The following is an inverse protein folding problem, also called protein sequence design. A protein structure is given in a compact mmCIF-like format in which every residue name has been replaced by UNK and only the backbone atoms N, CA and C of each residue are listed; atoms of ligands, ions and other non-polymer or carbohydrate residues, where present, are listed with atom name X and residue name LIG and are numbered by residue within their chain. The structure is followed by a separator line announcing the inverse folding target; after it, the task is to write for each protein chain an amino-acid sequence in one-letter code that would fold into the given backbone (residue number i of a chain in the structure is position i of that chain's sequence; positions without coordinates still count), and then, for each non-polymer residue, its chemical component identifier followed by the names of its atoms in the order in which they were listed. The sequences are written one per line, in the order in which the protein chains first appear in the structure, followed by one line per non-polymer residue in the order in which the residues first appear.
data_IF_821381725223
#
_entry.id   IF_821381725223
#
_cell.length_a   1.000
_cell.length_b   1.000
_cell.length_c   1.000
_cell.angle_alpha   90.00
_cell.angle_beta   90.00
_cell.angle_gamma   90.00
#
_symmetry.space_group_name_H-M   'P 1'
#
loop_
_entity.id
_entity.type
_entity.pdbx_description
1 polymer ?
#
# COMPACT_ATOMS: atom_id res chain seq x y z
N UNK A 1 10.44 7.01 -34.59
CA UNK A 1 10.30 7.29 -33.17
C UNK A 1 9.72 5.72 -32.68
N UNK A 2 10.27 5.32 -31.96
CA UNK A 2 9.70 3.82 -31.20
C UNK A 2 9.05 4.93 -30.15
N UNK A 3 7.57 4.23 -30.45
CA UNK A 3 6.57 4.59 -29.60
C UNK A 3 7.10 4.13 -28.18
N UNK A 4 7.03 4.87 -26.74
CA UNK A 4 7.27 4.73 -25.35
C UNK A 4 6.07 4.02 -25.39
N UNK A 5 5.78 2.38 -25.45
CA UNK A 5 4.97 1.88 -24.27
C UNK A 5 5.26 1.91 -23.17
N UNK A 6 4.52 2.41 -22.37
CA UNK A 6 4.99 2.64 -20.80
C UNK A 6 4.97 1.28 -20.30
N UNK A 7 6.14 1.21 -19.85
CA UNK A 7 6.80 -0.15 -19.61
C UNK A 7 6.41 -0.55 -17.93
N UNK A 8 5.75 -1.18 -18.26
CA UNK A 8 4.89 -1.79 -16.66
C UNK A 8 5.92 -3.36 -16.55
N UNK A 9 6.88 -2.27 -15.42
CA UNK A 9 8.29 -3.60 -15.03
C UNK A 9 7.64 -4.05 -14.02
N UNK A 10 7.25 -3.96 -13.08
CA UNK A 10 6.79 -4.70 -11.92
C UNK A 10 5.67 -5.70 -12.34
N UNK A 11 5.05 -5.95 -12.80
CA UNK A 11 4.23 -6.94 -13.65
C UNK A 11 5.12 -7.84 -14.41
N UNK A 12 5.89 -7.54 -15.31
CA UNK A 12 6.62 -8.15 -16.04
C UNK A 12 7.76 -9.30 -14.89
N UNK A 13 8.60 -8.28 -14.22
CA UNK A 13 9.12 -8.72 -13.10
C UNK A 13 8.35 -9.82 -12.15
N UNK A 14 7.74 -9.98 -11.84
CA UNK A 14 7.19 -10.60 -10.86
C UNK A 14 5.82 -12.10 -11.49
N UNK A 15 5.70 -11.68 -13.01
CA UNK A 15 5.36 -12.67 -13.94
C UNK A 15 6.04 -13.62 -14.39
N UNK A 16 7.70 -13.33 -14.46
CA UNK A 16 8.87 -13.86 -14.60
C UNK A 16 9.11 -15.16 -13.43
N UNK A 17 8.72 -14.82 -12.18
CA UNK A 17 8.83 -15.32 -11.04
C UNK A 17 7.92 -16.98 -10.82
N UNK A 18 8.26 -18.03 -11.22
CA UNK A 18 7.17 -19.38 -11.31
C UNK A 18 6.69 -19.10 -9.83
N UNK A 19 4.91 -19.90 -10.64
CA UNK A 19 4.26 -20.07 -9.35
C UNK A 19 4.56 -21.38 -8.50
N UNK A 20 5.66 -21.88 -8.92
CA UNK A 20 6.15 -23.39 -7.84
C UNK A 20 7.27 -22.63 -6.84
N UNK A 21 7.68 -21.35 -6.96
CA UNK A 21 8.76 -20.99 -6.07
C UNK A 21 8.40 -20.34 -4.82
N UNK A 22 7.04 -20.08 -4.19
CA UNK A 22 6.51 -19.26 -3.55
C UNK A 22 6.18 -20.52 -2.22
N UNK A 23 6.52 -20.47 -1.08
CA UNK A 23 6.73 -21.46 -0.34
C UNK A 23 5.05 -21.25 0.59
N UNK A 24 4.31 -22.52 0.75
CA UNK A 24 3.07 -22.87 1.51
C UNK A 24 2.55 -21.34 2.07
N UNK A 25 2.81 -21.02 2.40
CA UNK A 25 2.66 -19.61 3.54
C UNK A 25 1.89 -18.37 2.65
N UNK A 26 2.91 -18.94 1.01
CA UNK A 26 2.20 -17.28 0.03
C UNK A 26 1.59 -18.33 -0.71
N UNK A 27 1.17 -19.02 -1.39
CA UNK A 27 0.08 -19.56 -2.24
C UNK A 27 -0.80 -19.89 -1.68
N UNK A 28 -0.99 -20.45 -0.15
CA UNK A 28 -2.61 -20.89 0.28
C UNK A 28 -3.83 -19.83 0.65
N UNK A 29 -4.19 -19.51 -0.79
CA UNK A 29 -5.23 -18.09 -0.27
C UNK A 29 -5.89 -18.61 -1.65
N UNK A 30 -7.49 -18.53 -0.93
CA UNK A 30 -8.53 -18.90 -2.15
C UNK A 30 -8.54 -17.37 -2.83
N UNK A 31 -8.14 -17.50 -3.87
CA UNK A 31 -8.51 -15.52 -4.80
C UNK A 31 -9.60 -15.76 -5.31
N UNK A 32 -10.37 -17.15 -5.61
CA UNK A 32 -11.70 -16.60 -6.58
C UNK A 32 -12.53 -16.05 -5.68
N UNK A 33 -12.85 -16.95 -4.14
CA UNK A 33 -13.93 -16.75 -3.42
C UNK A 33 -14.26 -15.32 -2.91
N UNK A 34 -15.16 -14.50 -3.12
CA UNK A 34 -15.43 -13.52 -2.26
C UNK A 34 -16.55 -13.01 -1.48
N UNK A 35 -17.84 -13.55 -2.22
CA UNK A 35 -18.89 -13.33 -1.00
C UNK A 35 -20.05 -14.78 -1.58
N UNK A 36 -21.26 -14.98 -1.04
CA UNK A 36 -21.94 -15.84 -1.69
C UNK A 36 -22.06 -16.06 -3.15
N UNK A 37 -22.51 -15.02 -3.37
CA UNK A 37 -22.78 -14.76 -5.02
C UNK A 37 -21.90 -14.05 -5.82
N UNK A 38 -20.93 -13.82 -5.07
CA UNK A 38 -19.16 -13.17 -5.98
C UNK A 38 -18.16 -13.80 -5.85
N UNK A 39 -17.94 -14.37 -7.28
CA UNK A 39 -16.16 -14.02 -7.11
C UNK A 39 -15.68 -13.83 -8.27
N UNK A 40 -14.18 -13.92 -7.72
CA UNK A 40 -13.16 -12.21 -8.95
C UNK A 40 -12.91 -13.45 -9.75
N UNK A 41 -12.94 -12.32 -10.91
CA UNK A 41 -12.67 -12.66 -12.51
C UNK A 41 -11.33 -12.87 -12.86
N UNK A 42 -10.74 -13.65 -13.58
CA UNK A 42 -9.42 -13.54 -13.55
C UNK A 42 -8.16 -12.89 -14.02
N UNK A 43 -8.80 -11.73 -14.34
CA UNK A 43 -7.55 -10.46 -14.21
C UNK A 43 -7.61 -9.92 -12.98
N UNK A 44 -8.42 -10.31 -11.76
CA UNK A 44 -8.41 -9.48 -10.27
C UNK A 44 -7.95 -10.56 -9.82
N UNK A 45 -7.96 -12.17 -10.07
CA UNK A 45 -7.15 -13.28 -9.43
C UNK A 45 -6.07 -12.81 -9.95
N UNK A 46 -5.40 -12.46 -10.78
CA UNK A 46 -3.54 -12.31 -11.42
C UNK A 46 -3.21 -11.45 -10.96
N UNK A 47 -3.88 -10.02 -10.75
CA UNK A 47 -3.38 -8.99 -9.84
C UNK A 47 -3.83 -9.49 -8.67
N UNK A 48 -4.28 -9.95 -7.54
CA UNK A 48 -3.68 -10.11 -6.43
C UNK A 48 -2.28 -11.28 -6.22
N UNK A 49 -2.21 -12.00 -7.51
CA UNK A 49 -1.33 -12.78 -7.36
C UNK A 49 0.17 -12.23 -7.74
N UNK A 50 0.12 -11.53 -8.54
CA UNK A 50 1.39 -10.63 -8.63
C UNK A 50 1.17 -9.92 -7.59
N UNK A 51 0.79 -9.09 -6.74
CA UNK A 51 1.01 -8.10 -5.38
C UNK A 51 1.52 -9.44 -4.34
N UNK A 52 1.31 -10.59 -4.35
CA UNK A 52 1.77 -11.42 -3.66
C UNK A 52 3.19 -11.93 -3.45
N UNK A 53 3.26 -12.21 -4.97
CA UNK A 53 4.56 -12.22 -5.64
C UNK A 53 5.52 -11.07 -5.07
N UNK A 54 5.19 -9.91 -5.46
CA UNK A 54 5.96 -8.55 -5.60
C UNK A 54 5.84 -8.47 -3.51
N UNK A 55 4.95 -8.85 -3.07
CA UNK A 55 5.44 -8.79 -1.35
C UNK A 55 6.27 -9.89 -1.06
N UNK A 56 6.52 -11.07 -1.39
CA UNK A 56 6.97 -12.26 -1.26
C UNK A 56 8.58 -11.63 -1.14
N UNK A 57 8.70 -11.64 -2.77
CA UNK A 57 9.78 -11.08 -3.48
C UNK A 57 10.53 -10.31 -2.29
N UNK A 58 9.93 -8.64 -2.01
CA UNK A 58 10.38 -7.86 -0.82
C UNK A 58 10.47 -8.64 0.64
N UNK A 59 9.55 -9.21 0.99
CA UNK A 59 9.72 -9.30 2.74
C UNK A 59 10.36 -10.73 2.59
N UNK A 60 10.46 -11.98 1.95
CA UNK A 60 10.91 -13.09 2.17
C UNK A 60 12.28 -12.95 1.42
N UNK A 61 12.26 -12.95 0.24
CA UNK A 61 13.77 -13.87 -0.90
C UNK A 61 14.62 -12.23 -0.95
N UNK A 62 14.26 -10.94 -0.66
CA UNK A 62 15.57 -9.89 -0.43
C UNK A 62 15.57 -10.06 0.52
N UNK A 63 15.18 -9.95 1.87
CA UNK A 63 15.79 -10.30 3.39
C UNK A 63 14.25 -11.07 4.06
N UNK A 64 14.72 -11.99 4.75
CA UNK A 64 13.52 -12.81 5.03
C UNK A 64 13.16 -11.71 6.22
N UNK A 65 11.65 -11.92 6.47
CA UNK A 65 11.16 -10.94 7.50
C UNK A 65 11.28 -11.78 8.52
N UNK A 66 11.73 -11.63 9.78
CA UNK A 66 11.96 -11.57 10.78
C UNK A 66 10.97 -10.81 12.42
N UNK A 67 10.06 -11.39 12.90
CA UNK A 67 9.14 -10.68 13.65
C UNK A 67 10.47 -9.68 14.76
N UNK A 68 9.65 -8.52 14.92
CA UNK A 68 11.22 -7.73 15.33
C UNK A 68 12.38 -6.99 15.32
N UNK A 69 12.69 -7.40 13.95
CA UNK A 69 13.65 -6.90 12.95
C UNK A 69 13.84 -5.97 13.24
N UNK A 70 15.16 -5.34 13.03
CA UNK A 70 15.51 -3.61 12.60
C UNK A 70 15.05 -2.84 11.21
N UNK A 71 14.34 -1.44 11.42
CA UNK A 71 14.28 -0.42 10.37
C UNK A 71 14.80 -0.68 9.31
N UNK A 72 16.49 -0.78 9.60
CA UNK A 72 17.41 -1.10 8.74
C UNK A 72 17.27 -2.34 7.94
N UNK A 73 16.85 -3.72 7.74
CA UNK A 73 16.48 -4.57 7.30
C UNK A 73 15.52 -3.54 6.37
N UNK A 74 14.62 -3.03 6.54
CA UNK A 74 13.48 -2.35 5.43
C UNK A 74 14.28 -1.45 4.79
N UNK A 75 15.10 -0.74 4.93
CA UNK A 75 15.90 -0.11 3.91
C UNK A 75 16.83 -0.77 3.20
N UNK A 76 17.07 -1.90 3.54
CA UNK A 76 18.28 -2.80 2.62
C UNK A 76 17.43 -3.35 1.64
N UNK A 77 15.88 -4.07 2.07
CA UNK A 77 14.96 -4.31 1.12
C UNK A 77 14.70 -3.57 0.12
N UNK A 78 14.62 -2.11 0.62
CA UNK A 78 14.37 -1.52 -0.23
C UNK A 78 15.56 -1.04 -1.58
N UNK A 79 16.71 -0.95 -0.84
CA UNK A 79 17.84 -1.06 -2.01
C UNK A 79 17.62 -2.17 -2.85
N UNK A 80 17.80 -3.54 -2.06
CA UNK A 80 17.53 -4.40 -3.41
C UNK A 80 16.43 -4.47 -4.41
N UNK A 81 15.00 -3.72 -3.87
CA UNK A 81 14.17 -3.70 -5.20
C UNK A 81 14.66 -2.65 -5.84
N UNK A 82 15.46 -1.46 -5.62
CA UNK A 82 15.62 -0.78 -6.89
C UNK A 82 16.69 -0.94 -7.54
N UNK A 83 17.73 -2.26 -7.24
CA UNK A 83 18.86 -2.95 -7.84
C UNK A 83 17.76 -3.90 -8.49
N UNK A 84 16.67 -5.10 -8.05
CA UNK A 84 16.49 -5.64 -9.04
C UNK A 84 15.22 -5.06 -10.32
N UNK A 85 15.04 -3.66 -9.89
CA UNK A 85 14.31 -2.43 -11.17
C UNK A 85 15.85 -2.79 -11.99
N UNK A 86 16.73 -2.27 -11.74
CA UNK A 86 17.80 -1.56 -12.48
C UNK A 86 18.50 -2.91 -13.44
N UNK A 87 18.15 -4.69 -12.65
CA UNK A 87 18.97 -5.65 -13.75
C UNK A 87 17.98 -5.97 -14.51
N UNK A 88 16.57 -5.62 -14.43
CA UNK A 88 15.40 -5.80 -15.53
C UNK A 88 15.20 -4.16 -16.28
N UNK A 89 16.39 -3.82 -16.15
CA UNK A 89 16.63 -3.01 -17.21
C UNK A 89 16.04 -1.28 -16.91
N UNK A 90 15.60 -0.85 -15.87
CA UNK A 90 15.64 0.60 -15.31
C UNK A 90 16.35 0.99 -15.49
N UNK A 91 16.95 2.18 -16.19
CA UNK A 91 17.88 3.54 -16.57
C UNK A 91 17.78 4.80 -16.27
N UNK A 92 16.80 4.96 -16.09
CA UNK A 92 16.00 6.54 -15.52
C UNK A 92 16.66 6.30 -14.36
N UNK A 93 16.65 7.82 -14.03
CA UNK A 93 17.20 8.00 -12.75
C UNK A 93 15.65 9.34 -12.21
N UNK A 94 15.29 8.65 -10.85
CA UNK A 94 13.76 9.31 -10.50
C UNK A 94 14.12 10.08 -9.09
N UNK A 95 15.70 9.84 -9.11
CA UNK A 95 15.71 11.12 -7.66
C UNK A 95 14.86 12.30 -7.51
N UNK A 96 14.53 12.61 -6.27
CA UNK A 96 13.57 13.75 -5.76
C UNK A 96 14.81 15.18 -5.89
N UNK A 97 14.60 15.72 -6.99
CA UNK A 97 15.64 17.07 -6.53
C UNK A 97 14.62 17.98 -5.49
N UNK A 98 15.22 18.34 -4.28
CA UNK A 98 15.16 19.05 -3.25
C UNK A 98 14.94 20.58 -3.53
N UNK A 99 15.72 21.11 -4.46
CA UNK A 99 15.76 22.49 -5.09
C UNK A 99 14.66 22.79 -5.99
N UNK A 100 14.23 22.19 -6.45
CA UNK A 100 12.91 21.66 -7.37
C UNK A 100 12.09 22.25 -6.99
N UNK A 101 11.93 21.90 -5.07
CA UNK A 101 10.16 22.00 -4.79
C UNK A 101 10.49 23.04 -3.69
N UNK A 102 8.95 23.43 -3.47
CA UNK A 102 9.18 24.08 -2.24
C UNK A 102 9.87 24.16 -0.60
N UNK A 103 10.21 24.99 -0.48
CA UNK A 103 11.21 24.87 0.75
C UNK A 103 10.15 24.22 1.98
N UNK A 104 9.37 24.54 1.89
CA UNK A 104 8.63 23.61 3.34
C UNK A 104 8.33 21.99 3.13
N UNK A 105 7.97 21.61 1.74
CA UNK A 105 7.82 20.37 1.11
C UNK A 105 9.58 19.87 1.39
N UNK A 106 10.44 20.46 1.00
CA UNK A 106 11.79 20.20 0.90
C UNK A 106 12.37 19.95 2.53
N UNK A 107 12.00 20.79 3.45
CA UNK A 107 12.11 21.06 4.90
C UNK A 107 11.52 19.49 5.54
N UNK A 108 9.71 19.21 4.98
CA UNK A 108 9.03 18.24 5.48
C UNK A 108 9.69 17.02 4.71
N UNK A 109 10.15 16.64 3.87
CA UNK A 109 10.56 15.37 3.74
C UNK A 109 12.16 14.86 4.24
N UNK A 110 12.75 15.84 4.56
CA UNK A 110 14.56 16.11 5.17
C UNK A 110 14.02 15.40 7.10
N UNK A 111 13.36 15.51 7.48
CA UNK A 111 12.65 15.43 8.85
C UNK A 111 12.23 13.61 8.72
N UNK A 112 12.48 13.02 7.32
CA UNK A 112 11.54 11.44 7.33
C UNK A 112 13.04 10.90 6.41
N UNK A 113 13.81 11.54 5.65
CA UNK A 113 14.64 10.70 5.00
C UNK A 113 15.90 11.30 4.41
N UNK A 114 16.73 10.73 4.48
CA UNK A 114 18.36 11.19 4.28
C UNK A 114 18.59 11.52 2.74
N UNK A 115 19.07 12.76 2.80
CA UNK A 115 19.09 13.29 1.40
C UNK A 115 20.54 13.49 0.95
N UNK A 116 21.09 12.87 -0.26
CA UNK A 116 22.57 12.82 -0.52
C UNK A 116 22.63 14.28 -1.27
N UNK A 117 23.06 15.12 -1.00
CA UNK A 117 23.21 16.58 -1.46
C UNK A 117 21.66 17.33 -1.35
N UNK A 118 21.19 17.64 -2.37
CA UNK A 118 20.37 18.38 -2.59
C UNK A 118 18.93 17.79 -3.37
N UNK A 119 19.30 15.85 -3.18
CA UNK A 119 18.82 14.78 -4.04
C UNK A 119 17.93 13.88 -2.71
N UNK A 120 16.91 13.33 -2.67
CA UNK A 120 16.50 12.37 -1.82
C UNK A 120 16.72 10.73 -3.17
N UNK A 121 17.32 10.15 -2.91
CA UNK A 121 17.39 8.86 -3.63
C UNK A 121 15.71 7.96 -3.90
N UNK A 122 15.06 8.07 -4.90
CA UNK A 122 14.21 6.89 -5.18
C UNK A 122 13.74 5.91 -4.34
N UNK A 123 14.68 4.87 -4.28
CA UNK A 123 14.72 3.99 -3.05
C UNK A 123 14.17 3.91 -1.88
N UNK A 124 13.91 5.51 -1.13
CA UNK A 124 13.13 5.45 -0.29
C UNK A 124 11.39 5.89 -0.37
N UNK A 125 10.99 5.59 -1.50
CA UNK A 125 9.52 6.06 -1.89
C UNK A 125 9.54 4.48 -2.36
N UNK A 126 10.07 3.61 -2.79
CA UNK A 126 10.31 2.37 -4.00
C UNK A 126 9.27 1.30 -3.74
N UNK A 127 8.87 1.67 -2.09
CA UNK A 127 8.12 0.18 -1.73
C UNK A 127 6.65 0.62 -2.03
N UNK A 128 5.98 0.63 -3.32
CA UNK A 128 4.79 0.87 -3.98
C UNK A 128 4.52 -0.09 -5.00
N UNK A 129 3.37 -0.26 -4.99
CA UNK A 129 2.78 -1.25 -6.36
C UNK A 129 1.61 -0.78 -7.53
N UNK A 130 1.73 -0.19 -8.18
CA UNK A 130 0.37 0.01 -9.00
C UNK A 130 -0.71 -0.82 -9.40
N UNK A 131 -1.94 -0.51 -9.22
CA UNK A 131 -3.16 -1.17 -10.39
C UNK A 131 -3.77 -0.85 -10.65
N UNK A 132 -3.01 -1.20 -12.25
CA UNK A 132 -3.83 -0.20 -13.52
C UNK A 132 -5.38 -0.89 -13.69
N UNK A 133 -6.29 -0.33 -13.28
CA UNK A 133 -7.57 -0.97 -12.94
C UNK A 133 -8.60 -0.11 -13.89
N UNK A 134 -9.25 -0.56 -14.99
CA UNK A 134 -10.51 0.20 -15.55
C UNK A 134 -11.95 1.10 -14.51
N UNK A 135 -12.31 2.11 -14.81
CA UNK A 135 -13.65 1.91 -13.73
C UNK A 135 -14.88 1.28 -13.81
N UNK A 136 -15.46 1.12 -13.37
CA UNK A 136 -16.44 -0.36 -13.42
C UNK A 136 -15.72 -1.93 -13.15
N UNK A 137 -14.49 -2.27 -13.54
CA UNK A 137 -13.83 -3.12 -13.34
C UNK A 137 -13.14 -4.11 -12.03
N UNK A 138 -14.56 -3.77 -10.97
CA UNK A 138 -14.45 -4.28 -9.54
C UNK A 138 -13.46 -3.81 -8.88
N UNK A 139 -12.31 -2.80 -8.91
CA UNK A 139 -11.79 -2.37 -7.95
C UNK A 139 -11.26 -3.11 -6.80
N UNK A 140 -13.13 -2.59 -6.29
CA UNK A 140 -12.68 -2.87 -4.88
C UNK A 140 -13.32 -4.00 -4.06
N UNK A 141 -13.61 -5.11 -5.07
CA UNK A 141 -13.35 -6.92 -4.80
C UNK A 141 -11.28 -6.97 -4.57
N UNK A 142 -10.74 -6.43 -5.52
CA UNK A 142 -9.48 -6.53 -5.13
C UNK A 142 -8.34 -5.89 -3.75
N UNK A 143 -9.59 -4.45 -3.73
CA UNK A 143 -8.87 -4.25 -2.44
C UNK A 143 -9.25 -5.10 -1.23
N UNK A 144 -10.12 -5.61 -1.23
CA UNK A 144 -11.11 -6.29 -0.03
C UNK A 144 -10.49 -7.68 0.11
N UNK A 145 -9.98 -8.29 -1.10
CA UNK A 145 -9.01 -8.96 -0.83
C UNK A 145 -7.73 -9.36 -1.13
N UNK A 146 -7.16 -8.01 -1.36
CA UNK A 146 -5.77 -7.90 -0.52
C UNK A 146 -5.73 -7.32 0.91
N UNK A 147 -6.52 -6.65 1.27
CA UNK A 147 -6.21 -6.49 3.25
C UNK A 147 -6.89 -7.72 3.52
N UNK A 148 -7.52 -9.07 2.88
CA UNK A 148 -7.47 -10.54 3.72
C UNK A 148 -5.88 -11.23 3.27
N UNK A 149 -5.28 -10.72 2.13
CA UNK A 149 -3.92 -11.48 2.01
C UNK A 149 -3.08 -10.67 3.04
N UNK A 150 -2.94 -9.20 2.93
CA UNK A 150 -2.42 -8.63 4.30
C UNK A 150 -2.46 -8.83 5.16
N UNK A 151 -3.52 -9.53 6.16
CA UNK A 151 -4.28 -9.81 7.29
C UNK A 151 -3.92 -10.85 7.58
N UNK A 152 -4.22 -11.95 6.94
CA UNK A 152 -3.63 -13.53 6.99
C UNK A 152 -1.76 -13.39 6.98
N UNK A 153 -1.33 -12.67 6.19
CA UNK A 153 -0.03 -12.50 6.05
C UNK A 153 1.39 -12.10 7.50
N UNK A 154 0.00 -11.18 8.33
CA UNK A 154 0.33 -10.97 9.12
C UNK A 154 0.40 -11.72 10.21
N UNK A 155 -0.64 -12.49 9.97
CA UNK A 155 -0.93 -13.57 11.22
C UNK A 155 0.04 -14.90 11.28
N UNK A 156 0.26 -15.04 9.79
CA UNK A 156 1.66 -15.68 9.62
C UNK A 156 2.89 -15.66 10.16
N UNK A 157 2.89 -14.13 10.41
CA UNK A 157 4.43 -13.52 10.61
C UNK A 157 5.25 -13.48 9.48
N UNK A 158 4.67 -13.59 8.22
CA UNK A 158 5.86 -13.64 6.83
C UNK A 158 5.83 -12.14 6.24
N UNK A 159 4.77 -11.43 6.64
CA UNK A 159 5.49 -9.76 6.85
C UNK A 159 4.81 -9.09 8.13
N UNK A 160 5.53 -8.01 8.18
CA UNK A 160 5.63 -6.80 9.33
C UNK A 160 4.07 -6.63 9.65
N UNK A 161 3.83 -6.32 11.06
CA UNK A 161 2.55 -6.20 11.63
C UNK A 161 1.59 -4.74 11.95
N UNK A 162 1.93 -4.39 10.62
CA UNK A 162 1.76 -2.59 10.10
C UNK A 162 0.05 -2.61 10.27
N UNK A 163 -0.03 -1.25 10.47
CA UNK A 163 -1.58 -0.98 10.69
C UNK A 163 -2.04 -0.51 9.29
N UNK A 164 -3.27 -0.63 8.98
CA UNK A 164 -3.70 -0.97 7.50
C UNK A 164 -4.64 0.19 7.17
N UNK A 165 -4.32 1.14 6.08
CA UNK A 165 -5.14 2.57 6.09
C UNK A 165 -5.48 2.37 4.52
N UNK A 166 -6.77 2.90 4.36
CA UNK A 166 -7.59 3.14 2.91
C UNK A 166 -7.89 4.42 2.32
N UNK A 167 -7.20 4.64 1.87
CA UNK A 167 -7.51 6.63 1.12
C UNK A 167 -7.96 6.66 0.06
N UNK A 168 -9.48 7.20 -0.05
CA UNK A 168 -10.07 7.54 -1.52
C UNK A 168 -10.41 9.45 -1.07
N UNK A 169 -10.52 9.60 -2.68
CA UNK A 169 -11.32 11.58 -2.62
C UNK A 169 -12.38 11.81 -2.48
N UNK A 170 -13.05 10.45 -2.30
CA UNK A 170 -14.51 10.37 -2.18
C UNK A 170 -15.44 9.81 -1.56
N UNK A 171 -16.50 10.36 -0.86
CA UNK A 171 -17.14 9.65 0.00
C UNK A 171 -18.19 8.80 -0.74
N UNK A 172 -18.52 8.50 -1.58
CA UNK A 172 -19.12 7.04 -2.52
C UNK A 172 -18.51 6.16 -2.31
N UNK A 173 -17.01 6.13 -2.29
CA UNK A 173 -16.03 4.77 -2.96
C UNK A 173 -15.25 4.96 -1.38
N UNK A 174 -15.76 5.20 -0.29
CA UNK A 174 -15.78 4.83 1.13
C UNK A 174 -17.00 3.96 1.41
N UNK A 175 -18.34 4.48 0.67
CA UNK A 175 -19.35 3.83 1.06
C UNK A 175 -19.27 2.40 0.16
N UNK A 176 -18.49 2.49 -0.87
CA UNK A 176 -18.76 0.99 -1.71
C UNK A 176 -18.13 -0.09 -0.90
N UNK A 177 -16.51 0.90 -0.47
CA UNK A 177 -16.06 -0.27 0.31
C UNK A 177 -16.65 -0.80 1.58
N UNK A 178 -17.39 -0.15 2.02
CA UNK A 178 -18.11 -0.29 3.69
C UNK A 178 -18.99 -1.17 2.90
N UNK A 179 -19.92 -1.33 1.93
CA UNK A 179 -20.55 -2.49 1.86
C UNK A 179 -19.56 -3.44 1.29
N UNK A 180 -19.23 -3.76 0.40
CA UNK A 180 -18.12 -4.78 -0.30
C UNK A 180 -17.65 -5.53 1.01
N UNK A 181 -17.13 -4.92 2.47
CA UNK A 181 -16.78 -5.57 3.60
C UNK A 181 -17.86 -6.05 4.23
N UNK A 182 -18.99 -5.96 4.73
CA UNK A 182 -20.13 -5.93 4.95
C UNK A 182 -20.21 -7.38 4.35
N UNK A 183 -20.62 -7.58 2.98
CA UNK A 183 -20.57 -8.29 1.94
C UNK A 183 -19.10 -9.37 2.19
N UNK A 184 -18.46 -9.49 2.05
CA UNK A 184 -17.54 -10.31 2.55
C UNK A 184 -17.33 -11.07 3.97
N UNK A 185 -17.51 -9.96 5.17
CA UNK A 185 -17.57 -10.30 6.16
C UNK A 185 -18.61 -11.33 6.55
N UNK A 186 -19.66 -11.56 6.01
CA UNK A 186 -20.70 -12.40 5.91
C UNK A 186 -20.39 -14.22 5.83
N UNK A 187 -19.67 -13.75 4.30
CA UNK A 187 -19.36 -14.97 3.79
C UNK A 187 -18.01 -15.44 4.12
N UNK A 188 -17.15 -14.82 4.95
CA UNK A 188 -16.24 -15.08 5.41
C UNK A 188 -15.98 -15.69 7.20
N UNK A 189 -15.89 -17.03 7.83
CA UNK A 189 -15.91 -17.21 9.35
C UNK A 189 -14.53 -17.34 9.61
N UNK A 190 -13.39 -16.60 9.11
CA UNK A 190 -12.02 -17.05 9.66
C UNK A 190 -11.09 -15.48 9.87
N UNK A 191 -11.97 -14.97 9.01
CA UNK A 191 -11.32 -13.54 9.27
C UNK A 191 -12.89 -12.05 9.16
N UNK A 192 -12.28 -11.34 10.21
CA UNK A 192 -13.36 -10.53 9.54
C UNK A 192 -12.86 -9.18 9.81
N UNK A 193 -13.19 -8.16 8.78
CA UNK A 193 -12.39 -6.55 8.37
C UNK A 193 -13.38 -5.61 9.17
N UNK A 194 -12.46 -4.97 10.24
CA UNK A 194 -13.01 -4.25 10.99
C UNK A 194 -13.23 -2.59 10.02
N UNK A 195 -14.00 -1.88 9.81
CA UNK A 195 -13.66 -0.63 9.35
C UNK A 195 -13.59 0.61 10.45
N UNK A 196 -13.04 1.36 10.70
CA UNK A 196 -12.58 2.19 11.73
C UNK A 196 -12.36 3.48 10.95
N UNK A 197 -13.00 4.89 11.27
CA UNK A 197 -12.51 5.95 10.25
C UNK A 197 -11.49 6.59 11.46
N UNK A 198 -10.27 6.98 10.51
CA UNK A 198 -8.65 7.30 10.65
C UNK A 198 -8.95 8.39 12.27
N UNK A 199 -9.89 9.34 12.27
CA UNK A 199 -9.80 10.09 13.52
C UNK A 199 -10.04 9.00 14.90
N UNK A 200 -10.57 7.92 14.67
CA UNK A 200 -10.58 7.28 16.23
C UNK A 200 -9.62 6.44 16.33
N UNK A 201 -8.49 6.86 15.48
CA UNK A 201 -6.61 5.94 15.86
C UNK A 201 -6.06 5.95 16.95
N UNK A 202 -6.25 6.98 17.77
CA UNK A 202 -5.49 7.10 19.07
C UNK A 202 -6.62 5.86 20.27
N UNK A 203 -8.28 6.39 19.91
CA UNK A 203 -9.01 5.55 20.75
C UNK A 203 -9.16 4.16 20.77
N UNK A 204 -9.05 3.57 19.42
CA UNK A 204 -8.48 2.17 18.51
C UNK A 204 -7.41 1.46 19.16
N UNK A 205 -6.35 2.35 19.06
CA UNK A 205 -5.07 1.98 19.82
C UNK A 205 -4.93 1.70 21.12
N UNK A 206 -5.58 2.29 21.92
CA UNK A 206 -5.43 2.32 23.03
C UNK A 206 -6.76 1.30 23.68
N UNK A 207 -8.09 0.86 23.02
CA UNK A 207 -8.84 -0.22 23.58
C UNK A 207 -8.26 -1.70 22.97
N UNK A 208 -7.26 -1.56 22.69
CA UNK A 208 -6.51 -3.20 21.90
C UNK A 208 -6.69 -4.00 22.90
N UNK A 209 -6.95 -3.94 24.28
CA UNK A 209 -7.07 -5.77 24.98
C UNK A 209 -8.31 -6.40 24.87
N UNK A 210 -9.05 -6.54 23.51
CA UNK A 210 -10.19 -7.31 23.24
C UNK A 210 -9.62 -8.76 23.28
N UNK A 211 -10.38 -9.59 23.32
CA UNK A 211 -10.22 -10.99 23.76
C UNK A 211 -10.80 -11.52 22.08
N UNK A 212 -10.96 -10.54 21.18
CA UNK A 212 -11.67 -11.03 19.71
C UNK A 212 -10.67 -11.09 18.45
N UNK A 213 -9.14 -10.52 19.11
CA UNK A 213 -8.60 -10.00 18.36
C UNK A 213 -7.59 -11.08 17.21
N UNK A 214 -7.43 -11.99 17.41
CA UNK A 214 -6.85 -13.20 16.78
C UNK A 214 -7.92 -13.37 15.39
N UNK A 215 -8.95 -13.07 15.38
CA UNK A 215 -9.98 -13.36 14.13
C UNK A 215 -10.40 -12.17 13.44
N UNK A 216 -9.84 -10.55 13.77
CA UNK A 216 -10.21 -9.51 13.28
C UNK A 216 -9.14 -8.86 12.69
N UNK A 217 -9.58 -8.08 11.48
CA UNK A 217 -8.80 -6.88 11.00
C UNK A 217 -9.08 -5.42 10.88
N UNK A 218 -8.31 -4.54 11.47
CA UNK A 218 -8.69 -3.20 11.64
C UNK A 218 -8.39 -2.26 10.30
N UNK A 219 -9.12 -1.81 9.63
CA UNK A 219 -8.90 -1.26 8.66
C UNK A 219 -9.23 0.43 8.51
N UNK A 220 -8.03 1.39 8.99
CA UNK A 220 -8.55 2.27 9.20
C UNK A 220 -8.92 2.71 7.56
N UNK A 221 -10.04 3.98 7.74
CA UNK A 221 -10.46 4.60 6.31
C UNK A 221 -10.81 6.42 6.44
N UNK A 222 -10.21 7.23 5.45
CA UNK A 222 -10.37 8.47 5.66
C UNK A 222 -10.23 9.22 4.04
N UNK A 223 -10.84 10.26 3.99
CA UNK A 223 -10.85 11.21 2.55
C UNK A 223 -9.13 11.45 2.01
N UNK A 224 -8.54 11.51 1.44
CA UNK A 224 -7.63 11.54 1.37
C UNK A 224 -6.88 13.14 1.14
N UNK A 225 -7.82 13.54 1.01
CA UNK A 225 -8.04 15.57 0.32
C UNK A 225 -7.70 15.77 2.13
N UNK A 226 -8.15 15.51 2.79
CA UNK A 226 -8.61 15.38 4.44
C UNK A 226 -7.06 15.30 5.32
N UNK A 227 -5.68 14.54 4.68
CA UNK A 227 -4.63 14.61 5.15
C UNK A 227 -4.23 16.10 4.35
N UNK A 228 -3.68 16.72 6.05
CA UNK A 228 -2.19 17.26 5.51
C UNK A 228 -1.50 17.74 6.50
N UNK A 229 -0.37 18.53 6.14
CA UNK A 229 0.33 19.00 7.45
C UNK A 229 0.23 19.88 8.18
N UNK A 230 -1.14 20.28 8.62
CA UNK A 230 -1.79 21.52 8.98
C UNK A 230 -2.95 21.06 9.43
N UNK A 231 -3.21 20.81 10.94
CA UNK A 231 -4.48 20.97 11.55
C UNK A 231 -5.45 22.09 11.28
N UNK A 232 -6.73 21.33 10.57
CA UNK A 232 -8.12 22.36 10.63
C UNK A 232 -9.04 21.23 10.98
N UNK A 233 -10.53 21.90 10.59
CA UNK A 233 -11.72 21.56 10.98
C UNK A 233 -11.93 19.96 10.41
N UNK A 234 -11.71 19.46 9.27
CA UNK A 234 -11.69 18.99 8.38
C UNK A 234 -10.63 17.95 7.85
N UNK A 235 -9.86 18.69 7.76
CA UNK A 235 -8.28 18.69 7.54
C UNK A 235 -7.59 17.66 9.12
N UNK A 236 -6.79 16.75 8.85
CA UNK A 236 -6.40 16.42 9.97
C UNK A 236 -4.41 16.14 9.28
N UNK A 237 -3.98 16.75 10.18
CA UNK A 237 -2.43 16.75 10.42
C UNK A 237 -1.86 15.30 10.14
N UNK A 238 -1.33 14.93 9.50
CA UNK A 238 -0.62 13.33 9.35
C UNK A 238 0.46 12.95 9.95
N UNK A 239 0.69 13.54 10.84
CA UNK A 239 2.09 13.17 12.12
C UNK A 239 1.08 12.80 13.31
N UNK A 240 0.11 13.06 13.67
CA UNK A 240 -0.64 12.56 14.55
C UNK A 240 -1.13 11.11 14.40
N UNK A 241 -0.88 10.41 12.64
CA UNK A 241 -1.26 9.51 12.52
C UNK A 241 0.55 8.55 11.69
N UNK A 242 1.52 8.99 12.19
CA UNK A 242 2.66 8.71 11.31
C UNK A 242 2.90 6.87 11.89
N UNK A 243 2.80 6.75 12.61
CA UNK A 243 3.01 5.34 13.77
C UNK A 243 4.07 5.04 12.98
N UNK A 244 5.38 5.82 12.68
CA UNK A 244 6.20 5.00 13.04
C UNK A 244 6.96 5.08 11.46
N UNK A 245 5.68 5.14 10.50
CA UNK A 245 5.93 4.92 8.70
C UNK A 245 4.93 3.48 8.88
N UNK A 246 4.91 2.64 9.67
CA UNK A 246 4.39 1.32 9.87
C UNK A 246 3.04 0.96 9.07
N UNK A 247 2.75 1.62 8.36
CA UNK A 247 1.54 1.59 7.37
C UNK A 247 1.25 0.52 6.10
N UNK A 248 0.04 0.06 6.25
CA UNK A 248 0.02 -0.30 4.39
C UNK A 248 -1.05 0.14 4.19
N UNK A 249 -0.76 0.97 2.78
CA UNK A 249 -2.01 2.32 2.37
C UNK A 249 -2.43 1.76 1.01
N UNK A 250 -3.58 1.72 1.00
CA UNK A 250 -4.22 1.82 -0.16
C UNK A 250 -5.06 2.75 -0.58
N UNK A 251 -4.58 2.79 -1.80
CA UNK A 251 -4.79 4.58 -2.55
C UNK A 251 -6.06 3.93 -3.51
N UNK A 252 -7.08 4.16 -3.48
CA UNK A 252 -8.51 4.00 -4.69
C UNK A 252 -8.84 5.72 -5.32
N UNK A 253 -8.15 5.90 -6.75
CA UNK A 253 -8.16 7.14 -7.20
C UNK A 253 -7.75 8.56 -6.24
N UNK A 254 -6.96 8.39 -5.10
CA UNK A 254 -6.71 9.08 -3.93
C UNK A 254 -5.52 10.38 -4.52
N UNK A 255 -5.08 10.40 -6.23
CA UNK A 255 -4.38 11.34 -6.70
C UNK A 255 -5.65 12.32 -7.16
N UNK A 256 -7.12 11.79 -8.14
CA UNK A 256 -7.85 12.59 -8.96
C UNK A 256 -8.09 13.52 -7.90
N UNK A 257 -7.82 15.18 -7.87
CA UNK A 257 -8.69 15.75 -6.86
C UNK A 257 -7.74 17.57 -6.53
N UNK A 258 -6.74 17.50 -6.72
CA UNK A 258 -6.04 19.27 -6.44
C UNK A 258 -4.54 19.39 -6.88
N UNK A 259 -4.56 20.87 -6.78
CA UNK A 259 -2.88 21.23 -7.50
C UNK A 259 -2.06 20.99 -6.19
N UNK A 260 -2.61 20.44 -5.51
CA UNK A 260 -1.63 19.77 -4.38
C UNK A 260 -1.23 18.60 -4.14
N UNK A 261 -1.84 18.02 -5.34
CA UNK A 261 -1.76 16.36 -5.56
C UNK A 261 -0.15 16.04 -4.70
N UNK A 262 1.02 16.74 -5.12
CA UNK A 262 2.10 16.27 -5.69
C UNK A 262 3.05 15.87 -3.74
N UNK A 263 2.45 17.08 -2.80
CA UNK A 263 2.41 17.20 -1.91
C UNK A 263 1.16 16.16 -1.12
N UNK A 264 0.51 15.57 -1.12
CA UNK A 264 -0.33 14.39 -0.79
C UNK A 264 0.17 13.06 -0.73
N UNK A 265 1.33 13.16 -2.40
CA UNK A 265 1.65 11.53 -2.44
C UNK A 265 2.93 11.81 -1.61
N UNK A 266 3.57 12.92 -0.97
CA UNK A 266 4.82 12.51 -0.60
C UNK A 266 4.42 12.01 1.24
N UNK A 267 3.28 12.91 1.28
CA UNK A 267 2.69 12.06 3.06
C UNK A 267 2.08 10.70 3.18
N UNK A 268 1.28 10.32 2.23
CA UNK A 268 1.54 8.49 2.01
C UNK A 268 1.98 7.88 1.93
N UNK A 269 3.60 8.50 1.34
CA UNK A 269 5.28 7.67 0.93
C UNK A 269 5.74 7.69 2.63
N UNK A 270 5.82 9.02 3.15
CA UNK A 270 6.29 9.20 4.81
C UNK A 270 5.29 7.84 5.40
N UNK A 271 3.91 8.27 5.87
CA UNK A 271 3.63 7.28 6.52
C UNK A 271 3.69 5.70 5.89
N UNK A 272 3.88 5.61 5.01
CA UNK A 272 3.77 4.27 4.58
C UNK A 272 6.00 3.93 4.30
N UNK A 273 6.56 4.89 4.86
CA UNK A 273 7.95 4.46 4.60
C UNK A 273 8.41 2.85 5.33
N UNK A 274 7.46 2.57 6.24
CA UNK A 274 7.82 1.53 6.79
C UNK A 274 7.39 -0.08 6.80
N UNK A 275 5.90 0.50 5.67
CA UNK A 275 4.83 -0.55 5.67
C UNK A 275 5.09 -1.04 3.68
N UNK A 276 4.19 -0.68 3.33
CA UNK A 276 3.45 -0.67 1.88
C UNK A 276 2.42 0.29 1.28
N UNK A 277 2.99 0.62 0.02
CA UNK A 277 1.84 1.50 -0.73
C UNK A 277 1.38 0.75 -2.18
N UNK A 278 -0.39 0.86 -1.64
CA UNK A 278 -0.95 0.15 -2.91
C UNK A 278 -1.68 1.00 -3.62
N UNK A 279 -1.60 1.63 -4.69
CA UNK A 279 -2.28 2.89 -5.49
C UNK A 279 -3.06 1.75 -6.60
N UNK A 280 -4.37 2.38 -7.04
CA UNK A 280 -5.51 2.00 -7.51
C UNK A 280 -5.91 2.82 -8.59
N UNK A 281 -5.73 2.96 -10.20
CA UNK A 281 -6.47 3.74 -10.37
C UNK A 281 -6.43 2.97 -11.86
N UNK A 282 -7.56 3.81 -12.62
CA UNK A 282 -7.27 3.65 -13.99
C UNK A 282 -6.78 4.52 -15.15
N UNK A 283 -6.25 5.58 -14.06
CA UNK A 283 -4.78 6.55 -15.23
C UNK A 283 -3.80 6.72 -13.92
N UNK A 284 -2.63 6.76 -14.27
CA UNK A 284 -1.24 6.56 -13.85
C UNK A 284 -0.41 7.75 -14.44
N UNK A 285 -0.50 8.96 -13.41
CA UNK A 285 0.76 9.64 -13.85
C UNK A 285 1.92 9.58 -12.81
N UNK A 286 2.18 8.33 -12.55
CA UNK A 286 3.76 7.82 -12.06
C UNK A 286 4.55 7.45 -13.42
N UNK A 287 5.66 7.97 -13.56
CA UNK A 287 6.50 7.51 -14.65
C UNK A 287 7.02 5.76 -13.92
#
# INVERSE_FOLDING_TARGET
MPERRSRVLLQHMVEDIPDTTLPANWVDFNLTAFSQDKTLWDYQQRALQNALKALWKYYEDFADYQPGEDLKTNTDRKRQLWQWYQDNGLREEFSLDLSRRNHRLAALLQEYYEAEGDRLPYEHFINRMGFWMATGSGKTLVIVKLIELLARLIRREEIPPCDILFLTHRDDLIEQLKRHVQEFNRAQSNLRIVLRNLRDYATVKRETNSLFHEQEVTVFYYRSDNLSDEQKEKIIDFRNYDNDGRWYILLDEAHKGDREESKRQHLYSILSRNGFLFNFSATFTDP
#
